data_IF_801485590887
#
_entry.id   IF_801485590887
#
_cell.length_a   1.000
_cell.length_b   1.000
_cell.length_c   1.000
_cell.angle_alpha   90.00
_cell.angle_beta   90.00
_cell.angle_gamma   90.00
#
_symmetry.space_group_name_H-M   'P 1'
#
loop_
_entity.id
_entity.type
_entity.pdbx_description
1 polymer ?
#
# COMPACT_ATOMS: atom_id res chain seq x y z
N UNK A 1 7.62 -10.83 6.91
CA UNK A 1 6.35 -9.96 7.97
C UNK A 1 7.88 -9.70 9.15
N UNK A 2 8.76 -10.04 9.57
CA UNK A 2 9.65 -10.41 10.82
C UNK A 2 10.15 -8.97 10.81
N UNK A 3 10.66 -8.75 9.56
CA UNK A 3 11.60 -7.59 9.55
C UNK A 3 11.17 -5.98 9.80
N UNK A 4 9.40 -6.17 9.86
CA UNK A 4 8.43 -4.82 10.30
C UNK A 4 8.36 -5.01 11.35
N UNK A 5 8.07 -6.03 12.09
CA UNK A 5 8.45 -5.97 13.45
C UNK A 5 9.66 -5.68 14.30
N UNK A 6 11.01 -6.32 13.69
CA UNK A 6 11.72 -5.85 14.15
C UNK A 6 12.35 -4.26 14.09
N UNK A 7 11.82 -3.82 12.99
CA UNK A 7 11.70 -2.32 13.12
C UNK A 7 10.91 -1.21 14.19
N UNK A 8 9.72 -1.95 14.55
CA UNK A 8 9.05 -1.86 15.43
C UNK A 8 9.78 -1.55 16.59
N UNK A 9 10.06 -2.95 17.08
CA UNK A 9 11.22 -3.05 17.79
C UNK A 9 12.37 -2.21 18.00
N UNK A 10 13.45 -1.66 17.03
CA UNK A 10 14.37 -0.86 17.43
C UNK A 10 13.89 0.39 17.57
N UNK A 11 12.91 1.11 17.06
CA UNK A 11 11.81 2.24 17.42
C UNK A 11 11.62 2.54 18.79
N UNK A 12 11.26 1.34 19.50
CA UNK A 12 11.13 1.43 21.04
C UNK A 12 12.04 1.28 21.42
N UNK A 13 13.47 0.61 21.63
CA UNK A 13 14.59 0.73 21.89
C UNK A 13 14.89 1.95 21.63
N UNK A 14 15.75 2.04 20.80
CA UNK A 14 16.01 3.96 20.32
C UNK A 14 15.62 5.05 20.88
N UNK A 15 13.86 5.08 21.02
CA UNK A 15 13.19 6.06 22.10
C UNK A 15 13.38 5.86 23.81
N UNK A 16 12.92 4.28 23.42
CA UNK A 16 12.51 4.52 25.52
C UNK A 16 10.52 4.13 25.19
N UNK A 17 10.49 4.63 24.44
CA UNK A 17 9.05 4.69 24.22
C UNK A 17 8.42 3.28 24.03
N UNK A 18 7.53 2.46 24.20
CA UNK A 18 6.57 1.17 23.71
C UNK A 18 5.91 1.72 22.19
N UNK A 19 5.73 0.92 21.40
CA UNK A 19 5.64 1.80 20.10
C UNK A 19 4.07 2.17 19.82
N UNK A 20 3.02 1.56 20.82
CA UNK A 20 1.76 2.34 20.71
C UNK A 20 1.85 3.13 21.11
N UNK A 21 2.52 4.28 21.79
CA UNK A 21 2.67 5.08 22.97
C UNK A 21 3.51 6.42 21.57
N UNK A 22 4.39 5.78 21.20
CA UNK A 22 5.06 6.45 20.34
C UNK A 22 4.54 7.14 19.08
N UNK A 23 4.06 5.83 18.33
CA UNK A 23 2.87 5.98 17.92
C UNK A 23 1.82 7.23 17.62
N UNK A 24 1.02 7.16 19.01
CA UNK A 24 0.04 7.78 19.04
C UNK A 24 0.58 9.10 19.76
N UNK A 25 1.59 9.60 19.95
CA UNK A 25 2.50 10.83 19.85
C UNK A 25 3.06 11.67 18.84
N UNK A 26 3.74 10.62 17.70
CA UNK A 26 4.54 11.22 16.92
C UNK A 26 3.88 11.42 15.73
N UNK A 27 3.02 10.22 15.37
CA UNK A 27 2.29 10.33 14.36
C UNK A 27 0.58 10.35 14.32
N UNK A 28 -0.04 9.29 15.06
CA UNK A 28 -1.82 9.81 14.96
C UNK A 28 -2.67 10.75 15.66
N UNK A 29 -1.86 11.37 16.47
CA UNK A 29 -2.02 12.06 17.65
C UNK A 29 -2.30 13.44 16.82
N UNK A 30 -0.91 13.62 16.25
CA UNK A 30 -0.67 15.04 15.02
C UNK A 30 -1.54 15.29 14.25
N UNK A 31 -1.77 13.96 13.71
CA UNK A 31 -2.35 13.57 12.41
C UNK A 31 -3.98 13.82 12.43
N UNK A 32 -4.56 13.89 13.79
CA UNK A 32 -5.88 14.19 13.80
C UNK A 32 -6.68 12.48 14.12
N UNK A 33 -5.79 11.44 13.89
CA UNK A 33 -6.59 9.97 13.63
C UNK A 33 -6.65 9.44 14.98
N UNK A 34 -7.70 9.80 15.65
CA UNK A 34 -8.67 9.84 16.70
C UNK A 34 -8.53 8.09 17.21
N UNK A 35 -8.84 7.26 16.19
CA UNK A 35 -9.25 6.09 16.49
C UNK A 35 -8.68 4.74 15.70
N UNK A 36 -7.45 5.59 15.72
CA UNK A 36 -6.38 4.90 14.90
C UNK A 36 -5.59 4.56 16.58
N UNK A 37 -5.92 3.30 16.38
CA UNK A 37 -5.44 2.47 17.89
C UNK A 37 -4.76 1.05 18.01
N UNK A 38 -3.70 0.48 18.46
CA UNK A 38 -3.73 -0.92 18.50
C UNK A 38 -4.42 -1.58 19.42
N UNK A 39 -5.07 -0.96 20.38
CA UNK A 39 -5.82 -1.74 21.87
C UNK A 39 -7.11 -0.56 21.50
N UNK A 40 -8.25 -0.99 21.48
CA UNK A 40 -9.58 -0.67 21.48
C UNK A 40 -9.61 -0.40 22.66
N UNK A 41 -10.54 1.44 22.73
CA UNK A 41 -11.39 1.00 24.34
C UNK A 41 -12.55 0.53 24.42
N UNK A 42 -13.51 0.71 25.55
CA UNK A 42 -14.90 0.43 25.37
C UNK A 42 -15.53 1.03 24.46
N UNK A 43 -15.18 2.53 24.42
CA UNK A 43 -16.08 3.24 23.82
C UNK A 43 -16.02 2.51 22.04
N UNK A 44 -14.46 2.88 21.43
CA UNK A 44 -14.17 1.70 19.92
C UNK A 44 -15.33 1.07 19.75
N UNK A 45 -15.23 -0.21 20.88
CA UNK A 45 -15.22 -1.44 20.75
C UNK A 45 -16.48 -1.84 19.74
N UNK A 46 -17.92 -1.27 20.79
CA UNK A 46 -19.38 -1.19 19.74
C UNK A 46 -19.44 -1.09 18.37
N UNK A 47 -18.26 -0.29 17.82
CA UNK A 47 -18.02 0.39 16.55
C UNK A 47 -17.29 -0.40 15.44
N UNK A 48 -16.58 -1.28 16.24
CA UNK A 48 -15.74 -2.78 15.47
C UNK A 48 -16.53 -3.72 14.30
N UNK A 49 -15.81 -3.72 13.01
CA UNK A 49 -16.83 -4.24 11.86
C UNK A 49 -16.45 -5.48 12.69
N UNK A 50 -17.35 -6.74 11.96
CA UNK A 50 -17.37 -8.00 12.28
C UNK A 50 -16.61 -8.80 11.30
N UNK A 51 -15.85 -9.08 11.52
CA UNK A 51 -14.57 -10.21 10.35
C UNK A 51 -16.10 -11.58 9.77
N UNK A 52 -15.19 -12.01 8.81
CA UNK A 52 -16.35 -12.81 8.07
C UNK A 52 -15.10 -13.87 7.39
N UNK A 53 -15.28 -15.07 6.98
CA UNK A 53 -14.51 -15.68 6.32
C UNK A 53 -15.69 -16.42 5.18
N UNK A 54 -15.10 -17.13 3.55
CA UNK A 54 -15.92 -18.13 2.89
C UNK A 54 -15.68 -19.17 3.38
N UNK A 55 -16.40 -20.02 3.12
CA UNK A 55 -16.63 -21.54 3.33
C UNK A 55 -16.53 -21.96 2.39
N UNK A 56 -16.02 -23.61 2.26
CA UNK A 56 -15.94 -24.16 1.19
C UNK A 56 -17.34 -24.28 0.17
N UNK A 57 -18.08 -23.87 1.21
CA UNK A 57 -19.68 -23.83 0.39
C UNK A 57 -19.94 -22.89 0.08
N UNK A 58 -18.88 -21.53 0.03
CA UNK A 58 -18.92 -20.57 -1.07
C UNK A 58 -20.08 -19.51 0.05
N UNK A 59 -20.85 -19.84 1.21
CA UNK A 59 -21.28 -18.85 2.33
C UNK A 59 -20.18 -17.84 3.00
N UNK A 60 -20.47 -16.59 3.69
CA UNK A 60 -19.72 -15.74 4.23
C UNK A 60 -20.19 -16.24 6.07
N UNK A 61 -19.43 -16.65 6.96
CA UNK A 61 -19.33 -16.63 8.27
C UNK A 61 -18.69 -15.80 9.07
N UNK A 62 -19.76 -15.75 9.84
CA UNK A 62 -18.50 -14.76 11.14
C UNK A 62 -17.22 -15.57 11.63
N UNK A 63 -16.03 -15.03 11.96
CA UNK A 63 -14.84 -14.93 12.18
C UNK A 63 -14.02 -14.24 12.98
N UNK A 64 -13.45 -14.61 14.33
CA UNK A 64 -12.63 -14.13 14.69
C UNK A 64 -11.59 -13.44 13.76
N UNK A 65 -10.93 -11.85 14.82
CA UNK A 65 -9.80 -11.47 13.93
C UNK A 65 -8.52 -11.93 14.00
N UNK A 66 -7.51 -13.06 13.25
CA UNK A 66 -6.88 -13.74 13.36
C UNK A 66 -5.81 -13.66 13.42
N UNK A 67 -5.32 -11.73 13.62
CA UNK A 67 -4.33 -11.19 14.12
C UNK A 67 -4.27 -11.11 15.47
N UNK A 68 -5.40 -11.36 15.96
CA UNK A 68 -5.66 -11.08 17.56
C UNK A 68 -5.14 -12.37 18.13
N UNK A 69 -4.92 -13.59 17.18
CA UNK A 69 -4.69 -14.83 18.12
C UNK A 69 -5.71 -15.00 18.90
N UNK A 70 -6.98 -14.95 19.30
CA UNK A 70 -7.54 -15.58 20.11
C UNK A 70 -7.99 -14.21 21.06
N UNK A 71 -7.08 -13.24 21.43
CA UNK A 71 -7.32 -12.28 22.22
C UNK A 71 -8.40 -11.28 21.91
N UNK A 72 -9.09 -10.53 23.09
CA UNK A 72 -9.89 -9.34 22.90
C UNK A 72 -9.24 -8.34 21.97
N UNK A 73 -9.94 -7.37 21.37
CA UNK A 73 -9.06 -6.19 20.60
C UNK A 73 -9.13 -5.20 21.70
N UNK A 74 -9.53 -5.34 22.85
CA UNK A 74 -9.53 -4.17 24.18
C UNK A 74 -7.96 -5.04 24.48
N UNK A 75 -7.54 -6.50 24.75
CA UNK A 75 -6.33 -6.87 25.55
C UNK A 75 -5.28 -6.04 24.92
N UNK A 76 -4.92 -6.30 26.56
CA UNK A 76 -3.08 -5.39 25.92
C UNK A 76 -1.98 -6.91 26.70
N UNK A 77 -2.48 -7.83 26.38
CA UNK A 77 -1.75 -9.22 26.30
C UNK A 77 -1.19 -9.70 25.30
N UNK A 78 -1.12 -8.59 24.21
CA UNK A 78 -0.62 -9.38 23.23
C UNK A 78 0.07 -7.61 22.77
N UNK A 79 1.52 -7.80 22.24
CA UNK A 79 2.42 -6.85 21.61
C UNK A 79 1.80 -5.54 20.53
N UNK A 80 2.09 -4.45 20.60
CA UNK A 80 1.28 -4.09 19.21
C UNK A 80 2.17 -4.81 18.25
N UNK A 81 1.84 -5.04 16.99
CA UNK A 81 2.21 -5.98 16.02
C UNK A 81 2.18 -5.05 14.93
N UNK A 82 3.13 -4.00 14.20
CA UNK A 82 3.21 -3.15 13.59
C UNK A 82 3.15 -3.68 11.74
N UNK A 83 3.04 -4.88 11.65
CA UNK A 83 3.02 -5.65 10.57
C UNK A 83 1.06 -6.21 10.23
N UNK A 84 0.13 -6.20 11.69
CA UNK A 84 -1.04 -5.82 10.93
C UNK A 84 -2.09 -5.95 12.56
N UNK A 85 -1.77 -5.36 13.83
CA UNK A 85 -2.74 -5.63 14.35
C UNK A 85 -3.24 -4.13 14.85
N UNK A 86 -2.82 -3.15 13.93
CA UNK A 86 -4.14 -1.91 14.29
C UNK A 86 -5.26 -1.79 13.67
N UNK A 87 -5.99 -0.99 14.65
CA UNK A 87 -7.45 -0.62 14.23
C UNK A 87 -7.43 0.49 13.89
N UNK A 88 -8.73 0.85 12.87
CA UNK A 88 -8.91 2.57 12.54
C UNK A 88 -9.81 2.52 11.92
N UNK A 89 -10.24 3.88 11.41
CA UNK A 89 -11.64 4.28 10.22
C UNK A 89 -10.97 4.57 9.22
N UNK A 90 -11.68 4.76 8.30
CA UNK A 90 -11.42 4.94 6.78
C UNK A 90 -11.41 6.52 6.91
N UNK A 91 -12.30 7.87 7.63
CA UNK A 91 -11.85 8.81 8.29
C UNK A 91 -9.99 9.03 8.02
N UNK A 92 -9.84 8.12 9.64
CA UNK A 92 -8.57 8.62 10.16
C UNK A 92 -7.33 8.23 8.80
N UNK A 93 -7.41 6.51 8.44
CA UNK A 93 -6.72 6.26 7.23
C UNK A 93 -6.45 7.05 5.81
N UNK A 94 -7.94 7.69 5.91
CA UNK A 94 -7.88 8.84 4.71
C UNK A 94 -6.88 10.23 4.76
N UNK A 95 -6.50 10.26 6.07
CA UNK A 95 -6.07 11.48 6.58
C UNK A 95 -4.48 10.85 6.14
N UNK A 96 -3.70 9.88 7.04
CA UNK A 96 -2.51 9.20 6.65
C UNK A 96 -2.13 9.24 5.20
N UNK A 97 -3.27 8.65 4.26
CA UNK A 97 -2.99 8.78 2.99
C UNK A 97 -2.50 9.74 2.13
N UNK A 98 -3.67 10.86 2.44
CA UNK A 98 -3.62 12.37 2.08
C UNK A 98 -2.37 12.90 2.90
N UNK A 99 -1.41 12.92 3.65
CA UNK A 99 -0.76 13.27 4.01
C UNK A 99 0.47 13.00 3.31
N UNK A 100 0.56 11.29 3.05
CA UNK A 100 1.77 11.03 2.14
C UNK A 100 1.07 11.37 0.51
N UNK A 101 0.14 11.50 0.46
CA UNK A 101 -0.06 12.30 -1.16
C UNK A 101 0.40 13.37 -1.45
N UNK A 102 0.21 14.07 -0.25
CA UNK A 102 0.59 15.77 0.08
C UNK A 102 2.43 15.69 -0.34
N UNK A 103 3.20 14.59 0.17
CA UNK A 103 4.50 14.45 0.48
C UNK A 103 4.75 14.89 1.14
N UNK A 104 4.15 14.00 3.00
CA UNK A 104 4.21 14.21 3.79
C UNK A 104 3.61 15.82 5.21
N UNK A 105 2.76 16.23 3.80
CA UNK A 105 2.13 17.28 4.63
C UNK A 105 0.41 17.32 4.64
N UNK A 106 -0.08 18.12 5.50
CA UNK A 106 -1.57 17.79 5.68
C UNK A 106 -1.78 19.40 6.58
N UNK A 107 -3.02 19.60 6.53
CA UNK A 107 -3.86 20.95 6.53
C UNK A 107 -2.64 21.95 7.32
N UNK A 108 -1.65 22.17 6.01
CA UNK A 108 -0.46 23.24 6.28
C UNK A 108 0.79 23.08 7.74
N UNK A 109 0.69 21.28 7.96
CA UNK A 109 1.60 20.90 9.11
C UNK A 109 2.44 19.67 8.25
N UNK A 110 3.65 19.94 8.60
CA UNK A 110 4.45 18.82 7.89
C UNK A 110 5.11 17.93 8.87
N UNK A 111 4.68 16.24 8.40
CA UNK A 111 4.90 15.30 9.41
C UNK A 111 6.07 15.02 8.90
N UNK A 112 6.35 14.47 7.89
CA UNK A 112 7.33 14.44 6.86
C UNK A 112 8.13 14.95 6.02
N UNK A 113 9.74 15.01 5.73
CA UNK A 113 9.95 15.67 5.10
C UNK A 113 9.68 14.46 3.51
N UNK A 114 9.08 15.87 2.77
CA UNK A 114 9.17 15.62 1.06
C UNK A 114 10.31 14.16 0.30
N UNK A 115 11.44 14.59 0.95
CA UNK A 115 12.51 13.30 0.09
C UNK A 115 12.25 12.03 1.10
N UNK A 116 11.63 12.30 2.17
CA UNK A 116 11.35 11.06 2.94
C UNK A 116 10.61 10.26 2.73
N UNK A 117 9.64 11.15 2.12
CA UNK A 117 8.17 10.50 1.71
C UNK A 117 8.55 9.27 0.27
N UNK A 118 9.63 10.40 -0.66
CA UNK A 118 9.79 9.76 -1.99
C UNK A 118 10.35 8.46 -1.55
N UNK A 119 11.32 8.50 -0.94
CA UNK A 119 12.39 7.66 -0.34
C UNK A 119 11.18 6.05 -0.01
N UNK A 120 10.62 6.05 1.06
CA UNK A 120 9.35 5.80 0.98
C UNK A 120 8.75 5.03 0.20
N UNK A 121 8.18 5.48 -0.58
CA UNK A 121 7.45 5.23 -1.96
C UNK A 121 8.19 4.57 -3.09
N UNK A 122 9.47 5.13 -3.42
CA UNK A 122 10.16 4.55 -4.36
C UNK A 122 10.61 2.78 -3.88
N UNK A 123 10.50 1.83 -5.30
CA UNK A 123 10.76 0.72 -4.98
C UNK A 123 12.13 -0.02 -4.63
N UNK A 124 12.44 -0.19 -3.42
CA UNK A 124 13.57 -0.58 -3.48
C UNK A 124 14.25 -1.92 -3.77
N UNK A 125 13.35 -3.17 -4.35
CA UNK A 125 13.29 -4.50 -4.79
C UNK A 125 13.78 -4.78 -6.13
N UNK A 126 13.96 -3.59 -6.98
CA UNK A 126 14.34 -3.47 -8.43
C UNK A 126 14.65 -4.72 -8.56
N UNK A 127 14.92 -5.70 -9.77
CA UNK A 127 15.39 -6.80 -10.04
C UNK A 127 14.59 -8.11 -9.85
N UNK A 128 14.40 -7.50 -8.46
CA UNK A 128 13.81 -9.20 -7.46
C UNK A 128 12.12 -9.09 -7.86
N UNK A 129 12.30 -10.43 -7.87
CA UNK A 129 10.66 -10.81 -8.50
C UNK A 129 10.00 -10.77 -6.61
N UNK A 130 9.44 -9.80 -6.57
CA UNK A 130 8.62 -9.73 -5.21
C UNK A 130 7.05 -9.41 -5.45
N UNK A 131 6.49 -9.45 -4.02
CA UNK A 131 5.04 -8.99 -4.03
C UNK A 131 4.19 -10.74 -4.21
N UNK A 132 2.70 -9.93 -4.07
CA UNK A 132 1.64 -11.10 -4.61
C UNK A 132 1.28 -11.03 -5.59
N UNK A 133 1.64 -9.69 -6.29
CA UNK A 133 0.95 -10.25 -8.28
C UNK A 133 2.10 -9.74 -8.37
N UNK A 134 2.42 -10.05 -10.00
CA UNK A 134 3.71 -9.77 -11.14
C UNK A 134 3.09 -7.87 -11.27
N UNK A 135 4.22 -7.39 -11.01
CA UNK A 135 4.48 -6.12 -11.54
C UNK A 135 4.16 -5.33 -10.04
N UNK A 136 4.19 -6.18 -9.03
CA UNK A 136 4.50 -5.24 -8.02
C UNK A 136 6.02 -5.03 -7.09
N UNK A 137 6.51 -4.38 -6.43
CA UNK A 137 7.71 -4.15 -5.21
C UNK A 137 7.59 -3.86 -4.28
N UNK A 138 8.40 -3.83 -3.74
CA UNK A 138 8.31 -3.07 -2.16
C UNK A 138 9.41 -1.68 -2.19
N UNK A 139 8.47 -0.71 -1.44
CA UNK A 139 9.16 0.62 -0.89
C UNK A 139 9.42 0.57 0.56
N UNK A 140 9.96 1.30 1.28
CA UNK A 140 9.99 1.18 2.84
C UNK A 140 8.97 1.18 3.37
N UNK A 141 8.01 2.25 2.27
CA UNK A 141 6.21 1.97 3.37
C UNK A 141 5.40 0.92 3.05
N UNK A 142 5.71 0.09 2.12
CA UNK A 142 5.15 -1.30 1.76
C UNK A 142 5.16 -1.33 0.38
N UNK A 143 4.04 -1.89 -0.51
CA UNK A 143 3.79 -2.45 -1.48
C UNK A 143 3.28 -1.40 -2.76
N UNK A 144 4.74 -1.19 -3.37
CA UNK A 144 4.68 -0.24 -4.29
C UNK A 144 4.61 -0.76 -5.85
N UNK A 145 3.75 -0.01 -6.67
CA UNK A 145 3.55 -0.58 -8.19
C UNK A 145 4.33 0.11 -9.09
N UNK A 146 5.42 -0.88 -9.45
CA UNK A 146 5.59 -0.28 -11.16
C UNK A 146 5.08 -0.04 -12.05
N UNK A 147 4.06 1.23 -12.25
CA UNK A 147 3.85 0.94 -13.85
C UNK A 147 5.19 1.01 -14.37
N UNK A 148 5.66 -0.03 -14.69
CA UNK A 148 6.47 0.21 -15.81
C UNK A 148 6.29 1.03 -16.84
N UNK A 149 7.07 1.90 -17.22
CA UNK A 149 6.81 2.61 -18.36
C UNK A 149 7.56 1.36 -19.60
N UNK A 150 6.85 1.14 -19.62
CA UNK A 150 7.12 0.02 -21.07
C UNK A 150 7.12 0.67 -22.19
N UNK A 151 8.66 1.71 -21.90
CA UNK A 151 9.17 2.23 -23.29
C UNK A 151 9.61 0.89 -23.97
N UNK A 152 8.54 0.02 -24.65
CA UNK A 152 9.41 -0.87 -25.75
C UNK A 152 9.53 0.10 -26.73
N UNK A 153 10.58 -0.17 -27.14
CA UNK A 153 11.27 0.76 -28.45
C UNK A 153 10.36 -0.03 -29.50
N UNK A 154 9.91 0.45 -30.44
CA UNK A 154 8.80 0.66 -31.20
C UNK A 154 9.95 0.07 -32.55
N UNK A 155 10.13 -1.53 -32.37
CA UNK A 155 10.93 -2.03 -33.55
C UNK A 155 10.20 -1.57 -34.59
N UNK A 156 11.06 -1.28 -35.88
CA UNK A 156 11.01 -0.98 -37.23
C UNK A 156 10.15 -2.61 -37.89
N UNK A 157 9.16 -2.38 -38.34
CA UNK A 157 8.49 -3.17 -38.63
C UNK A 157 9.31 -3.89 -40.41
N UNK A 158 10.17 -4.72 -40.50
CA UNK A 158 10.71 -5.04 -41.32
C UNK A 158 9.38 -5.34 -42.44
N UNK A 159 9.26 -4.91 -43.76
CA UNK A 159 8.07 -5.96 -44.35
C UNK A 159 9.18 -7.19 -44.53
N UNK A 160 8.59 -8.50 -44.38
CA UNK A 160 9.13 -9.38 -45.28
C UNK A 160 8.44 -9.71 -46.85
N UNK A 161 8.90 -9.84 -47.57
CA UNK A 161 9.12 -9.68 -49.11
C UNK A 161 8.59 -11.27 -49.45
N UNK A 162 7.45 -11.35 -49.60
CA UNK A 162 6.34 -12.86 -49.70
C UNK A 162 4.68 -12.51 -50.38
N UNK A 163 5.00 -12.51 -51.22
CA UNK A 163 3.08 -12.19 -51.88
C UNK A 163 3.79 -12.01 -53.77
N UNK A 164 2.96 -13.15 -54.30
CA UNK A 164 3.11 -13.27 -55.29
C UNK A 164 1.57 -12.65 -55.91
N UNK A 165 1.13 -12.31 -57.26
CA UNK A 165 0.37 -11.11 -57.54
C UNK A 165 -0.99 -11.89 -57.78
N UNK A 166 -2.55 -10.82 -57.38
CA UNK A 166 -3.39 -10.77 -58.30
C UNK A 166 -4.28 -9.20 -57.71
N UNK A 167 -4.25 -8.66 -59.04
CA UNK A 167 -5.23 -7.95 -59.12
C UNK A 167 -5.61 -6.76 -58.90
N UNK A 168 -4.85 -5.07 -59.48
CA UNK A 168 -5.51 -4.08 -59.09
C UNK A 168 -6.87 -3.88 -58.86
N UNK A 169 -7.54 -2.82 -58.49
CA UNK A 169 -8.21 -1.60 -59.17
C UNK A 169 -8.63 -0.67 -57.80
N UNK A 170 -9.12 0.94 -58.22
CA UNK A 170 -7.89 1.65 -57.32
C UNK A 170 -8.98 2.02 -56.62
N UNK A 171 -8.54 2.58 -55.33
CA UNK A 171 -9.50 3.83 -54.49
C UNK A 171 -9.16 4.31 -53.18
N UNK A 172 -8.52 5.45 -53.33
CA UNK A 172 -8.36 6.37 -51.72
C UNK A 172 -7.17 6.04 -50.90
N UNK A 173 -6.25 7.45 -51.37
CA UNK A 173 -5.83 8.75 -50.36
C UNK A 173 -4.53 7.43 -49.18
N UNK A 174 -3.21 7.87 -49.96
CA UNK A 174 -2.22 8.15 -48.86
C UNK A 174 -2.54 9.66 -48.42
N UNK A 175 -2.16 9.46 -46.58
CA UNK A 175 -1.82 11.03 -46.25
C UNK A 175 -0.96 10.41 -44.88
N UNK A 176 0.11 10.98 -44.94
CA UNK A 176 1.59 11.15 -43.92
C UNK A 176 1.14 11.72 -42.81
N UNK A 177 1.44 11.42 -41.75
CA UNK A 177 1.97 12.16 -40.39
C UNK A 177 2.49 10.99 -39.42
N UNK A 178 3.49 10.76 -38.81
CA UNK A 178 4.59 11.83 -38.02
C UNK A 178 3.95 11.61 -37.02
N UNK A 179 4.82 10.78 -35.88
CA UNK A 179 4.70 11.01 -34.55
C UNK A 179 5.51 11.83 -33.73
N UNK A 180 4.54 12.87 -32.65
CA UNK A 180 5.60 13.55 -31.63
C UNK A 180 5.43 13.03 -30.26
#
# INVERSE_FOLDING_TARGET
>A
QSGINTGGRIAEVVTGEPLEKLLQKRLFGPLGMKDTTFYLTKKQLPRLARSYRRTDGGTLEATEIRFLNGQAPTSRDRFPAPNGGLFSTATDYARFCQMVLRGGELDGKRYLKPESVKLMTTIQTDGLKTGFTPGNGWGLAGASSATRKASRPCSPRVPSATAAPTARRPGSIRERGACT
#
